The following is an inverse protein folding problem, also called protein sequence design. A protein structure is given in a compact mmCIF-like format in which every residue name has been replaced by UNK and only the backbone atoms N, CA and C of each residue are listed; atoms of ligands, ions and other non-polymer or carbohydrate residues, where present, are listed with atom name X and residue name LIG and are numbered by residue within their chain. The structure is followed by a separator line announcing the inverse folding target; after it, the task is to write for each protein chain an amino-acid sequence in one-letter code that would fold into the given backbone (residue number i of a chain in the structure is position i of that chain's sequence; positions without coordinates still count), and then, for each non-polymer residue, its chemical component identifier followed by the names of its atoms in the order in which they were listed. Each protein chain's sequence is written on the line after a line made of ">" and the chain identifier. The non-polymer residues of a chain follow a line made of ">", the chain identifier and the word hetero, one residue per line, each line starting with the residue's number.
data_IF_067517971870
#
_entry.id   IF_067517971870
#
_cell.length_a   1.000
_cell.length_b   1.000
_cell.length_c   1.000
_cell.angle_alpha   90.00
_cell.angle_beta   90.00
_cell.angle_gamma   90.00
#
_symmetry.space_group_name_H-M   'P 1'
#
loop_
_entity.id
_entity.type
_entity.pdbx_description
1 polymer ?
#
# COMPACT_ATOMS: atom_id res chain seq x y z
N UNK A 1 -14.07 36.13 22.15
CA UNK A 1 -14.14 34.32 22.26
C UNK A 1 -13.06 33.93 21.43
N UNK A 2 -12.16 33.48 21.80
CA UNK A 2 -10.71 32.84 20.44
C UNK A 2 -10.86 32.06 19.80
N UNK A 3 -10.24 31.77 18.79
CA UNK A 3 -9.73 30.48 18.04
C UNK A 3 -10.63 29.10 18.35
N UNK A 4 -10.74 28.28 17.43
CA UNK A 4 -10.90 27.37 16.93
C UNK A 4 -10.10 27.02 16.01
N UNK A 5 -8.73 26.13 16.49
CA UNK A 5 -7.54 25.56 15.46
C UNK A 5 -8.06 24.96 14.43
N UNK A 6 -7.44 25.49 13.51
CA UNK A 6 -7.29 24.87 12.14
C UNK A 6 -6.08 23.59 12.36
N UNK A 7 -6.62 22.46 12.34
CA UNK A 7 -5.66 20.98 12.35
C UNK A 7 -5.16 21.70 10.75
N UNK A 8 -3.46 22.55 10.88
CA UNK A 8 -2.27 22.43 10.07
C UNK A 8 -2.17 20.71 10.40
N UNK A 9 -2.11 20.43 9.13
CA UNK A 9 -1.06 18.78 9.04
C UNK A 9 0.06 19.31 8.92
N UNK A 10 0.87 20.21 10.34
CA UNK A 10 2.28 19.93 10.45
C UNK A 10 3.55 18.93 9.85
N UNK A 11 4.10 19.52 8.55
CA UNK A 11 4.75 18.46 7.87
C UNK A 11 5.50 17.72 8.65
N UNK A 12 5.19 16.35 7.20
CA UNK A 12 6.25 15.49 7.03
C UNK A 12 7.17 15.24 6.27
N UNK A 13 8.40 15.26 6.99
CA UNK A 13 9.31 15.43 6.71
C UNK A 13 9.56 14.13 6.61
N UNK A 14 10.42 13.21 5.43
CA UNK A 14 10.59 11.94 5.52
C UNK A 14 10.69 11.14 6.63
N UNK A 15 10.43 10.60 7.08
CA UNK A 15 10.33 9.63 8.91
C UNK A 15 11.82 9.13 8.13
N UNK A 16 12.57 9.09 7.08
CA UNK A 16 13.50 8.09 6.60
C UNK A 16 14.50 9.19 6.20
N UNK A 17 15.31 9.83 6.74
CA UNK A 17 16.48 10.66 6.41
C UNK A 17 17.38 10.29 5.29
N UNK A 18 17.70 10.78 4.38
CA UNK A 18 18.70 10.25 3.30
C UNK A 18 19.62 9.16 2.73
N UNK A 19 19.32 7.75 3.64
CA UNK A 19 19.95 6.46 3.60
C UNK A 19 19.04 5.67 3.73
N UNK A 20 17.94 5.39 3.37
CA UNK A 20 17.26 4.36 3.78
C UNK A 20 16.40 4.22 2.39
N UNK A 21 16.71 3.31 1.80
CA UNK A 21 15.90 2.92 0.35
C UNK A 21 14.33 2.29 1.23
N UNK A 22 13.04 2.37 0.07
CA UNK A 22 11.92 2.12 0.63
C UNK A 22 11.32 1.84 -0.83
N UNK A 23 11.19 0.27 -1.01
CA UNK A 23 10.73 -0.41 -2.04
C UNK A 23 8.92 -0.30 -1.72
N UNK A 24 8.24 -0.45 -2.65
CA UNK A 24 6.75 -0.81 -2.65
C UNK A 24 6.92 -1.82 -3.51
N UNK A 25 6.44 -3.37 -3.25
CA UNK A 25 6.16 -4.37 -4.02
C UNK A 25 4.95 -4.98 -4.37
N UNK A 26 4.04 -5.35 -5.52
CA UNK A 26 2.84 -5.29 -6.16
C UNK A 26 2.84 -7.60 -6.15
N UNK A 27 2.06 -7.69 -5.29
CA UNK A 27 2.06 -9.61 -6.60
C UNK A 27 0.64 -9.29 -6.48
N UNK A 28 0.21 -10.29 -7.85
CA UNK A 28 -1.05 -9.86 -8.51
C UNK A 28 -0.98 -11.56 -9.35
N UNK A 29 -0.85 -12.67 -8.31
CA UNK A 29 -1.02 -14.12 -8.65
C UNK A 29 -1.82 -14.73 -8.40
N UNK A 30 -2.56 -15.37 -9.03
CA UNK A 30 -3.69 -16.52 -8.63
C UNK A 30 -5.02 -16.15 -8.01
N UNK A 31 -4.88 -16.16 -6.78
CA UNK A 31 -6.09 -15.61 -5.72
C UNK A 31 -5.78 -14.44 -4.86
N UNK A 32 -4.48 -14.09 -5.22
CA UNK A 32 -3.75 -13.03 -3.85
C UNK A 32 -3.39 -11.69 -4.97
N UNK A 33 -3.78 -10.85 -4.20
CA UNK A 33 -3.41 -9.37 -4.40
C UNK A 33 -2.92 -9.14 -2.85
N UNK A 34 -1.62 -8.66 -3.40
CA UNK A 34 -0.42 -7.99 -2.33
C UNK A 34 0.19 -6.37 -2.40
N UNK A 35 0.14 -6.12 -1.47
CA UNK A 35 1.56 -5.23 -1.58
C UNK A 35 1.80 -5.11 -0.39
N UNK A 36 3.54 -4.62 -0.45
CA UNK A 36 4.51 -4.71 0.42
C UNK A 36 5.22 -3.71 0.43
N UNK A 37 5.56 -3.07 1.65
CA UNK A 37 6.53 -1.84 1.69
C UNK A 37 7.85 -2.75 2.50
N UNK A 38 8.78 -2.64 2.05
CA UNK A 38 9.99 -2.93 2.40
C UNK A 38 11.08 -2.07 2.76
N UNK A 39 12.37 -1.60 3.77
CA UNK A 39 13.60 -1.28 3.33
C UNK A 39 14.36 -1.84 2.69
N UNK A 40 15.55 -1.22 2.34
CA UNK A 40 16.98 -1.69 1.74
C UNK A 40 17.51 -2.61 3.35
N UNK A 41 17.30 -2.74 4.45
CA UNK A 41 17.73 -3.39 5.27
C UNK A 41 16.79 -4.26 6.20
N UNK A 42 15.77 -4.50 4.97
CA UNK A 42 14.92 -6.01 4.74
C UNK A 42 13.92 -5.66 6.31
N UNK A 43 13.89 -4.29 6.46
CA UNK A 43 12.60 -3.90 7.28
C UNK A 43 10.93 -4.17 6.67
N UNK A 44 9.81 -4.67 7.32
CA UNK A 44 8.80 -4.43 6.76
C UNK A 44 8.19 -3.83 7.42
N UNK A 45 7.54 -2.40 6.58
CA UNK A 45 6.45 -1.68 6.81
C UNK A 45 5.41 -1.71 6.77
N UNK A 46 4.69 -2.00 5.83
CA UNK A 46 3.66 -2.85 5.65
C UNK A 46 3.52 -4.25 4.83
N UNK A 47 2.46 -5.01 4.98
CA UNK A 47 2.05 -6.25 3.86
C UNK A 47 1.05 -6.24 4.24
N UNK A 48 -0.27 -5.83 3.17
CA UNK A 48 -1.37 -6.16 2.78
C UNK A 48 -1.54 -6.81 1.64
N UNK A 49 -2.89 -7.62 1.77
CA UNK A 49 -3.80 -8.69 0.81
C UNK A 49 -5.00 -8.59 0.98
N UNK A 50 -5.30 -8.51 -0.53
CA UNK A 50 -6.75 -9.31 -0.62
C UNK A 50 -6.34 -11.01 -1.87
N UNK A 51 -7.97 -11.44 -1.03
CA UNK A 51 -7.88 -12.79 -1.98
C UNK A 51 -8.88 -12.83 -2.82
N UNK A 52 -8.59 -13.11 -4.51
CA UNK A 52 -9.84 -13.23 -5.19
C UNK A 52 -10.77 -14.53 -4.95
N UNK A 53 -11.74 -14.37 -4.67
CA UNK A 53 -12.47 -15.39 -4.62
C UNK A 53 -14.01 -15.87 -5.98
N UNK A 54 -13.62 -16.66 -6.48
CA UNK A 54 -14.49 -16.66 -7.65
C UNK A 54 -15.47 -17.35 -7.42
N UNK A 55 -17.07 -16.82 -7.82
CA UNK A 55 -18.31 -17.09 -7.53
C UNK A 55 -18.76 -18.52 -7.78
N UNK A 56 -17.79 -19.14 -8.41
CA UNK A 56 -18.19 -20.61 -8.80
C UNK A 56 -16.76 -20.76 -9.66
N UNK A 57 -16.71 -22.37 -9.70
CA UNK A 57 -15.42 -22.78 -10.51
C UNK A 57 -14.37 -22.27 -10.06
N UNK A 58 -12.76 -23.01 -10.59
CA UNK A 58 -11.30 -22.83 -10.39
C UNK A 58 -11.32 -20.84 -10.75
N UNK A 59 -9.67 -21.07 -10.93
CA UNK A 59 -9.17 -20.10 -10.99
C UNK A 59 -9.45 -19.04 -12.52
N UNK A 60 -10.15 -18.23 -12.99
CA UNK A 60 -10.83 -17.12 -13.94
C UNK A 60 -10.00 -15.99 -14.08
N UNK A 61 -8.71 -16.57 -15.06
CA UNK A 61 -7.83 -15.27 -15.32
C UNK A 61 -8.40 -14.07 -15.58
N UNK A 62 -9.13 -13.94 -16.12
CA UNK A 62 -10.01 -12.81 -16.63
C UNK A 62 -10.49 -12.11 -15.39
N UNK A 63 -11.24 -12.78 -14.41
CA UNK A 63 -12.14 -12.36 -12.88
C UNK A 63 -10.96 -11.80 -12.12
N UNK A 64 -10.01 -12.76 -12.02
CA UNK A 64 -8.84 -12.56 -11.15
C UNK A 64 -8.08 -11.00 -11.91
N UNK A 65 -7.79 -10.89 -13.29
CA UNK A 65 -7.46 -9.52 -13.80
C UNK A 65 -8.69 -8.54 -13.39
N UNK A 66 -9.36 -8.85 -13.41
CA UNK A 66 -10.55 -7.36 -13.34
C UNK A 66 -10.74 -7.00 -11.50
N UNK A 67 -10.48 -8.24 -10.69
CA UNK A 67 -10.32 -7.69 -9.34
C UNK A 67 -9.19 -7.51 -8.65
N UNK A 68 -8.07 -7.56 -9.50
CA UNK A 68 -6.61 -6.56 -9.51
C UNK A 68 -6.95 -5.44 -9.43
N UNK A 69 -7.98 -4.96 -10.86
CA UNK A 69 -8.05 -3.44 -10.92
C UNK A 69 -8.49 -2.99 -10.64
N UNK A 70 -9.61 -3.60 -10.33
CA UNK A 70 -10.61 -3.23 -8.91
C UNK A 70 -10.21 -2.67 -7.86
N UNK A 71 -9.13 -3.61 -7.19
CA UNK A 71 -9.08 -3.55 -5.95
C UNK A 71 -7.35 -2.57 -5.48
N UNK A 72 -6.56 -2.65 -6.21
CA UNK A 72 -4.90 -2.19 -5.90
C UNK A 72 -4.57 -1.25 -5.97
N UNK A 73 -5.57 0.02 -6.23
CA UNK A 73 -5.74 1.38 -5.75
C UNK A 73 -5.53 1.54 -4.62
N UNK A 74 -6.81 1.18 -3.78
CA UNK A 74 -7.30 0.87 -2.41
C UNK A 74 -6.31 -0.18 -1.52
N UNK A 75 -5.45 -0.77 -2.23
CA UNK A 75 -4.33 -1.60 -1.59
C UNK A 75 -3.32 -0.82 -1.38
N UNK A 76 -2.43 -0.19 -2.51
CA UNK A 76 -1.75 1.07 -2.55
C UNK A 76 -2.04 1.83 -1.12
N UNK A 77 -3.14 2.34 -1.09
CA UNK A 77 -3.36 3.32 0.00
C UNK A 77 -3.16 2.86 1.21
N UNK A 78 -3.98 1.89 1.60
CA UNK A 78 -3.93 1.26 2.72
C UNK A 78 -2.39 0.62 3.16
N UNK A 79 -1.53 0.33 2.32
CA UNK A 79 -0.01 0.14 2.73
C UNK A 79 0.84 1.68 3.31
N UNK A 80 0.77 2.26 2.61
CA UNK A 80 1.04 3.77 2.40
C UNK A 80 0.78 4.08 4.23
N UNK A 81 -0.69 3.96 4.06
CA UNK A 81 -1.39 4.47 5.56
C UNK A 81 -0.77 3.57 6.36
N UNK A 82 -0.35 2.27 6.43
CA UNK A 82 0.16 1.68 7.11
C UNK A 82 1.44 1.96 8.12
N UNK A 83 2.22 1.89 6.41
CA UNK A 83 3.57 2.24 7.04
C UNK A 83 3.99 3.69 7.53
N UNK A 84 3.05 4.19 7.73
CA UNK A 84 3.07 6.54 7.95
C UNK A 84 3.34 6.79 6.73
N UNK A 85 3.58 6.48 5.87
CA UNK A 85 4.59 6.81 4.50
C UNK A 85 3.55 7.91 3.63
N UNK A 86 4.10 8.55 2.69
CA UNK A 86 3.43 9.28 1.76
C UNK A 86 4.17 8.36 0.46
N UNK A 87 3.27 8.34 -0.51
CA UNK A 87 4.01 7.98 -2.24
C UNK A 87 5.19 8.93 -2.26
N UNK A 88 5.58 9.86 -1.73
CA UNK A 88 6.75 10.67 -2.14
C UNK A 88 7.98 9.97 -1.37
N UNK A 89 8.11 9.07 -0.60
CA UNK A 89 9.20 8.22 0.39
C UNK A 89 9.21 6.97 -0.31
N UNK A 90 8.29 6.64 -1.51
CA UNK A 90 8.84 5.41 -2.11
C UNK A 90 10.08 5.61 -3.07
N UNK A 91 11.14 4.90 -3.31
CA UNK A 91 12.44 4.85 -4.17
C UNK A 91 11.90 4.56 -5.83
#
# INVERSE_FOLDING_TARGET
>A
MPAGNAVTHNGRGSKFGGGCLISLGIEGTAYKLGVGIVTDKGEILANVSRVFSPKEGGLKPREAAQYYAENISSLIRESLEKANLSARDID
#
